data_IF_479093718080
#
_entry.id   IF_479093718080
#
_cell.length_a   1.000
_cell.length_b   1.000
_cell.length_c   1.000
_cell.angle_alpha   90.00
_cell.angle_beta   90.00
_cell.angle_gamma   90.00
#
_symmetry.space_group_name_H-M   'P 1'
#
loop_
_entity.id
_entity.type
_entity.pdbx_description
1 polymer ?
#
# COMPACT_ATOMS: atom_id res chain seq x y z
N UNK A 1 9.57 -11.83 0.70
CA UNK A 1 9.28 -10.80 0.75
C UNK A 1 9.66 -9.07 1.85
N UNK A 2 10.20 -9.76 3.27
CA UNK A 2 10.76 -8.91 4.23
C UNK A 2 11.84 -8.18 3.75
N UNK A 3 13.25 -9.41 3.32
CA UNK A 3 14.39 -8.79 2.78
C UNK A 3 13.95 -8.02 1.14
N UNK A 4 13.07 -8.25 0.62
CA UNK A 4 12.71 -7.07 -0.29
C UNK A 4 12.56 -5.89 0.03
N UNK A 5 11.74 -5.94 0.89
CA UNK A 5 11.51 -4.37 1.81
C UNK A 5 12.17 -3.91 2.35
N UNK A 6 13.31 -4.51 2.72
CA UNK A 6 14.80 -4.19 4.01
C UNK A 6 14.70 -3.44 4.63
N UNK A 7 13.44 -4.56 5.61
CA UNK A 7 13.24 -4.29 7.24
C UNK A 7 14.33 -3.96 8.30
N UNK A 8 14.61 -3.01 8.81
CA UNK A 8 15.38 -3.11 9.79
C UNK A 8 14.65 -3.14 11.07
N UNK A 9 15.50 -4.01 11.84
CA UNK A 9 15.14 -4.87 13.26
C UNK A 9 14.02 -5.58 13.05
N UNK A 10 13.71 -6.39 12.29
CA UNK A 10 12.51 -6.86 11.92
C UNK A 10 12.58 -8.24 13.10
N UNK A 11 11.38 -8.40 13.80
CA UNK A 11 11.18 -9.72 14.48
C UNK A 11 9.57 -9.72 14.43
N UNK A 12 9.19 -10.97 15.02
CA UNK A 12 7.78 -11.60 14.72
C UNK A 12 6.84 -11.37 15.28
N UNK A 13 5.67 -10.62 14.74
CA UNK A 13 4.64 -10.09 15.41
C UNK A 13 3.02 -10.83 14.74
N UNK A 14 1.95 -10.83 15.61
CA UNK A 14 0.61 -10.81 15.17
C UNK A 14 0.45 -9.62 14.39
N UNK A 15 -0.67 -10.17 13.78
CA UNK A 15 -1.81 -9.35 13.01
C UNK A 15 -2.01 -7.65 13.95
N UNK A 16 -2.86 -8.35 14.61
CA UNK A 16 -3.17 -7.23 15.84
C UNK A 16 -2.09 -5.96 15.91
N UNK A 17 -0.84 -6.85 17.03
CA UNK A 17 0.22 -5.87 17.03
C UNK A 17 0.82 -5.18 16.06
N UNK A 18 0.94 -6.00 15.26
CA UNK A 18 1.40 -5.30 13.56
C UNK A 18 0.55 -4.06 13.28
N UNK A 19 -0.88 -3.85 13.36
CA UNK A 19 -1.73 -2.99 12.86
C UNK A 19 -1.63 -1.91 13.74
N UNK A 20 -1.26 -2.44 15.10
CA UNK A 20 -1.00 -1.53 15.90
C UNK A 20 0.30 -0.16 16.06
N UNK A 21 1.39 -1.25 15.48
CA UNK A 21 2.50 -0.46 15.28
C UNK A 21 2.63 0.60 13.81
N UNK A 22 1.96 -0.33 13.01
CA UNK A 22 2.09 -0.11 11.54
C UNK A 22 0.77 1.29 11.51
N UNK A 23 0.12 1.64 12.39
CA UNK A 23 -0.98 2.85 12.53
C UNK A 23 -0.27 3.80 13.31
N UNK A 24 0.69 3.77 14.38
CA UNK A 24 1.29 4.74 14.83
C UNK A 24 2.56 4.42 14.93
N UNK A 25 3.31 4.05 14.23
CA UNK A 25 4.89 4.11 14.44
C UNK A 25 5.51 4.37 13.59
N UNK A 26 5.35 6.24 13.07
CA UNK A 26 5.44 7.14 12.10
C UNK A 26 7.47 7.90 13.21
N UNK A 27 7.96 7.78 12.36
CA UNK A 27 9.49 7.97 13.52
C UNK A 27 9.57 9.19 12.96
N UNK A 28 10.60 10.18 13.76
CA UNK A 28 11.01 11.76 13.35
C UNK A 28 11.99 11.44 12.24
N UNK A 29 12.78 10.75 12.14
CA UNK A 29 14.11 10.36 11.17
C UNK A 29 13.58 9.69 9.60
N UNK A 30 12.20 9.96 9.89
CA UNK A 30 11.86 9.02 8.33
C UNK A 30 11.70 8.13 8.32
N UNK A 31 11.92 6.51 9.46
CA UNK A 31 11.40 5.79 9.18
C UNK A 31 9.84 5.62 9.72
N UNK A 32 9.35 4.77 9.44
CA UNK A 32 7.98 3.55 9.92
C UNK A 32 7.63 2.54 10.38
N UNK A 33 7.36 2.19 10.98
CA UNK A 33 7.06 0.43 11.19
C UNK A 33 6.34 0.60 10.31
N UNK A 34 6.30 -0.74 9.91
CA UNK A 34 5.77 -1.27 8.76
C UNK A 34 5.57 -3.05 8.95
N UNK A 35 4.59 -3.49 9.29
CA UNK A 35 4.22 -4.90 8.76
C UNK A 35 4.25 -5.61 7.75
N UNK A 36 4.54 -7.05 8.13
CA UNK A 36 4.46 -8.12 6.99
C UNK A 36 3.97 -9.25 6.71
N UNK A 37 2.54 -9.12 6.70
CA UNK A 37 1.69 -10.39 7.13
C UNK A 37 2.22 -11.83 6.48
N UNK A 38 2.33 -13.08 7.00
CA UNK A 38 1.68 -14.05 6.65
C UNK A 38 1.64 -14.21 5.26
N UNK A 39 1.33 -15.20 4.38
CA UNK A 39 0.48 -15.45 3.28
C UNK A 39 -1.03 -15.57 3.62
N UNK A 40 -1.59 -14.72 3.09
CA UNK A 40 -3.57 -14.65 3.23
C UNK A 40 -4.05 -14.54 1.97
N UNK A 41 -4.95 -15.66 1.57
CA UNK A 41 -5.42 -16.22 0.07
C UNK A 41 -4.70 -15.61 -1.07
N UNK A 42 -3.09 -15.88 -0.67
CA UNK A 42 -1.96 -16.18 -1.93
C UNK A 42 -1.65 -14.75 -2.04
N UNK A 43 -2.22 -13.69 -0.82
CA UNK A 43 -1.52 -12.38 -0.84
C UNK A 43 -0.77 -12.24 0.12
N UNK A 44 0.40 -11.13 0.02
CA UNK A 44 1.09 -11.26 1.44
C UNK A 44 0.80 -9.33 1.58
N UNK A 45 1.07 -8.86 2.86
CA UNK A 45 0.26 -7.92 2.86
C UNK A 45 1.18 -6.86 3.83
N UNK A 46 1.92 -5.90 3.23
CA UNK A 46 2.45 -4.95 3.77
C UNK A 46 2.17 -3.46 3.93
N UNK A 47 1.81 -3.43 5.73
CA UNK A 47 0.97 -2.43 5.78
C UNK A 47 2.32 -1.36 6.49
N UNK A 48 1.72 -0.04 6.40
CA UNK A 48 2.48 1.31 6.89
C UNK A 48 3.36 1.81 5.99
N UNK A 49 4.18 2.70 7.05
CA UNK A 49 5.17 2.77 5.85
C UNK A 49 5.41 3.99 4.91
N UNK A 50 4.44 4.23 4.37
CA UNK A 50 4.49 5.08 3.19
C UNK A 50 2.96 6.18 3.20
N UNK A 51 2.88 6.50 4.33
CA UNK A 51 2.04 7.51 4.61
C UNK A 51 1.67 8.83 4.03
N UNK A 52 3.06 9.26 3.95
CA UNK A 52 3.20 10.56 3.11
C UNK A 52 3.55 10.55 1.55
N UNK A 53 2.82 10.27 0.49
CA UNK A 53 2.83 11.11 -1.00
C UNK A 53 2.76 12.22 -1.07
N UNK A 54 3.93 13.04 -1.05
CA UNK A 54 3.53 14.32 -1.80
C UNK A 54 3.92 14.33 -3.45
N UNK A 55 3.79 15.34 -4.14
CA UNK A 55 4.05 15.08 -5.30
C UNK A 55 5.54 14.75 -5.60
N UNK A 56 7.13 15.49 -4.66
CA UNK A 56 8.13 15.66 -5.19
C UNK A 56 8.59 13.62 -4.76
N UNK A 57 7.74 12.93 -4.20
CA UNK A 57 7.39 11.30 -3.83
C UNK A 57 6.60 10.36 -4.62
N UNK A 58 6.21 11.30 -6.01
CA UNK A 58 5.16 10.66 -6.46
C UNK A 58 6.40 9.19 -7.87
N UNK A 59 7.30 10.00 -8.33
CA UNK A 59 8.36 9.29 -9.17
C UNK A 59 9.27 8.57 -8.05
N UNK A 60 9.39 8.63 -6.61
CA UNK A 60 9.92 7.46 -6.12
C UNK A 60 9.19 6.54 -5.53
N UNK A 61 7.92 6.77 -5.32
CA UNK A 61 6.73 6.05 -4.80
C UNK A 61 6.35 4.83 -6.52
N UNK A 62 6.74 5.60 -7.53
CA UNK A 62 6.41 4.60 -8.71
C UNK A 62 7.77 3.97 -9.26
N UNK A 63 8.96 4.35 -8.92
CA UNK A 63 9.78 3.83 -8.98
C UNK A 63 10.09 2.35 -7.90
N UNK A 64 9.68 2.64 -6.65
CA UNK A 64 9.74 1.40 -5.58
C UNK A 64 8.85 0.78 -5.74
N UNK A 65 7.38 0.94 -6.39
CA UNK A 65 6.67 -0.18 -7.06
C UNK A 65 6.56 -1.00 -8.03
N UNK A 66 7.06 -0.40 -9.12
CA UNK A 66 8.56 -1.01 -10.32
C UNK A 66 9.71 -1.62 -9.34
N UNK A 67 10.51 -1.30 -9.06
CA UNK A 67 11.40 -2.34 -8.38
C UNK A 67 11.19 -3.39 -7.61
N UNK A 68 10.20 -3.40 -6.48
CA UNK A 68 9.27 -4.61 -5.95
C UNK A 68 8.82 -5.51 -6.88
N UNK A 69 7.87 -5.01 -7.66
CA UNK A 69 6.92 -5.78 -8.83
C UNK A 69 8.18 -6.47 -9.87
N UNK A 70 9.50 -6.23 -10.32
CA UNK A 70 10.36 -6.80 -10.75
C UNK A 70 10.49 -7.82 -10.03
N UNK A 71 10.77 -8.03 -8.94
CA UNK A 71 11.18 -9.04 -7.54
C UNK A 71 10.31 -10.04 -6.95
N UNK A 72 9.07 -9.59 -7.30
CA UNK A 72 7.95 -9.95 -6.10
C UNK A 72 6.52 -10.56 -7.11
N UNK A 73 6.75 -10.29 -8.55
CA UNK A 73 5.86 -10.09 -9.24
C UNK A 73 4.61 -9.08 -9.20
N UNK A 74 3.41 -9.33 -8.84
CA UNK A 74 2.58 -8.72 -9.03
C UNK A 74 2.41 -7.47 -7.80
N UNK A 75 1.87 -6.24 -7.37
CA UNK A 75 2.37 -5.60 -6.36
C UNK A 75 1.29 -5.06 -6.81
N UNK A 76 0.46 -4.38 -5.52
CA UNK A 76 -0.96 -3.80 -5.22
C UNK A 76 -0.69 -2.69 -4.39
N UNK A 77 -0.80 -1.26 -4.34
CA UNK A 77 -0.49 -0.56 -3.44
C UNK A 77 -2.23 0.39 -3.34
N UNK A 78 -2.63 0.49 -1.68
CA UNK A 78 -3.48 0.84 -1.51
C UNK A 78 -3.66 1.92 -0.13
N UNK A 79 -3.53 3.31 -0.29
CA UNK A 79 -3.81 4.33 0.54
C UNK A 79 -4.73 5.38 0.56
N UNK A 80 -5.12 5.32 2.34
CA UNK A 80 -6.12 5.99 2.58
C UNK A 80 -5.87 7.48 3.55
N UNK A 81 -6.17 8.69 3.78
CA UNK A 81 -6.11 9.59 4.44
C UNK A 81 -6.94 10.34 4.94
N UNK A 82 -7.57 10.50 5.81
CA UNK A 82 -8.64 10.98 5.97
C UNK A 82 -8.56 12.94 6.16
N UNK A 83 -7.57 12.73 6.72
CA UNK A 83 -7.35 14.57 7.58
C UNK A 83 -6.27 15.20 6.30
N UNK A 84 -6.44 14.74 5.29
CA UNK A 84 -5.93 15.66 3.77
C UNK A 84 -6.82 14.96 2.52
N UNK A 85 -7.81 14.03 2.78
CA UNK A 85 -8.63 13.38 1.65
C UNK A 85 -7.86 12.89 0.48
N UNK A 86 -6.43 12.32 0.78
CA UNK A 86 -5.75 11.63 0.36
C UNK A 86 -6.45 10.20 0.19
N UNK A 87 -6.48 9.70 -1.50
CA UNK A 87 -6.58 8.84 -1.70
C UNK A 87 -5.55 8.18 -3.21
N UNK A 88 -5.02 6.79 -2.72
CA UNK A 88 -4.32 6.21 -3.75
C UNK A 88 -4.20 5.24 -3.79
N UNK A 89 -4.16 4.93 -5.20
CA UNK A 89 -3.76 2.93 -5.31
C UNK A 89 -3.07 3.26 -7.06
N UNK A 90 -2.36 1.43 -6.55
CA UNK A 90 -1.60 1.85 -7.69
C UNK A 90 -1.17 0.00 -8.31
N UNK A 91 -0.92 -0.58 -9.14
CA UNK A 91 -0.22 -2.25 -9.61
C UNK A 91 0.05 -1.83 -10.24
N UNK A 92 1.46 -2.66 -10.41
CA UNK A 92 2.39 -2.76 -11.15
C UNK A 92 2.93 -4.42 -11.14
N UNK A 93 3.14 -5.04 -12.22
CA UNK A 93 3.45 -6.42 -12.87
C UNK A 93 4.52 -6.32 -13.83
N UNK A 94 5.71 -7.28 -12.95
CA UNK A 94 6.75 -7.41 -13.63
C UNK A 94 7.84 -6.37 -13.68
N UNK A 95 7.90 -5.49 -12.77
CA UNK A 95 8.49 -4.41 -12.62
C UNK A 95 7.71 -2.96 -13.79
N UNK A 96 6.91 -3.24 -14.37
CA UNK A 96 6.06 -1.99 -14.82
C UNK A 96 4.96 -1.65 -14.03
N UNK A 97 4.90 -0.21 -14.00
CA UNK A 97 3.54 0.36 -13.70
C UNK A 97 2.34 0.51 -14.73
N UNK A 98 1.61 -0.70 -14.64
CA UNK A 98 0.22 -0.72 -14.65
C UNK A 98 -0.79 0.25 -15.06
N UNK A 99 -1.36 0.65 -13.61
CA UNK A 99 -2.00 1.89 -13.11
C UNK A 99 -1.69 2.32 -12.18
N UNK A 100 -1.88 3.72 -11.88
CA UNK A 100 -1.12 4.35 -10.63
C UNK A 100 -2.53 5.66 -10.89
N UNK A 101 -3.04 6.02 -9.48
CA UNK A 101 -3.74 7.05 -9.70
C UNK A 101 -3.29 7.48 -8.18
N UNK A 102 -3.32 9.04 -7.41
CA UNK A 102 -3.24 9.32 -6.35
C UNK A 102 -4.07 11.02 -6.22
N UNK A 103 -5.19 10.91 -5.89
CA UNK A 103 -5.85 12.37 -5.63
C UNK A 103 -5.87 13.12 -4.09
N UNK A 104 -5.36 14.06 -4.39
CA UNK A 104 -5.59 14.46 -2.99
C UNK A 104 -6.65 15.61 -2.67
N UNK A 105 -7.90 15.71 -1.84
CA UNK A 105 -9.00 16.01 -1.80
C UNK A 105 -8.89 17.75 -0.93
N UNK A 106 -7.95 18.10 -0.44
CA UNK A 106 -7.86 19.09 0.48
C UNK A 106 -7.04 20.36 -0.62
N UNK A 107 -6.80 20.14 -1.88
CA UNK A 107 -6.26 20.79 -2.74
C UNK A 107 -7.19 21.04 -4.10
N UNK A 108 -8.05 19.43 -3.66
CA UNK A 108 -8.78 19.04 -5.20
C UNK A 108 -8.15 18.55 -6.51
N UNK A 109 -7.16 18.09 -6.27
CA UNK A 109 -5.63 17.36 -7.40
C UNK A 109 -5.30 16.19 -7.77
N UNK A 110 -4.99 15.69 -8.80
CA UNK A 110 -5.00 14.42 -9.18
C UNK A 110 -3.09 14.65 -8.92
N UNK A 111 -2.65 14.28 -8.30
CA UNK A 111 -0.91 13.85 -7.73
C UNK A 111 -0.27 12.70 -8.88
N UNK A 112 -0.77 11.88 -9.05
CA UNK A 112 -0.67 10.97 -9.99
C UNK A 112 -2.01 10.78 -11.06
N UNK A 113 -1.88 10.07 -11.86
CA UNK A 113 -2.21 9.77 -13.39
C UNK A 113 -1.70 8.73 -13.96
N UNK A 114 -1.52 7.33 -13.80
CA UNK A 114 -0.42 6.70 -14.56
C UNK A 114 -0.99 5.52 -15.64
N UNK A 115 -0.81 5.35 -16.44
CA UNK A 115 -1.87 4.03 -17.31
C UNK A 115 -3.51 4.13 -17.46
N UNK A 116 -3.95 3.20 -18.19
CA UNK A 116 -5.42 3.58 -18.73
C UNK A 116 -6.27 3.09 -16.91
N UNK A 117 -7.26 3.98 -17.72
CA UNK A 117 -8.14 3.45 -16.05
C UNK A 117 -8.85 2.21 -16.46
N UNK A 118 -8.77 1.58 -15.41
CA UNK A 118 -9.66 0.11 -15.54
C UNK A 118 -11.12 0.12 -15.38
N UNK A 119 -11.46 -0.65 -15.82
CA UNK A 119 -12.91 -1.13 -15.76
C UNK A 119 -13.89 -0.67 -14.01
N UNK A 120 -13.03 -1.81 -13.74
CA UNK A 120 -13.27 -1.59 -11.67
C UNK A 120 -13.42 -0.12 -11.46
N UNK A 121 -12.57 1.05 -11.90
CA UNK A 121 -12.97 1.92 -11.63
C UNK A 121 -13.43 2.66 -12.35
N UNK A 122 -14.35 2.72 -13.20
CA UNK A 122 -15.21 3.52 -13.92
C UNK A 122 -16.63 3.15 -13.58
N UNK A 123 -16.69 1.49 -13.05
CA UNK A 123 -18.30 1.19 -12.71
C UNK A 123 -18.15 1.50 -11.22
N UNK A 124 -16.88 2.18 -10.16
CA UNK A 124 -17.24 2.28 -9.12
C UNK A 124 -17.27 4.17 -9.41
N UNK A 125 -17.62 4.35 -10.50
CA UNK A 125 -17.26 6.35 -10.32
C UNK A 125 -15.80 7.28 -9.75
N UNK A 126 -14.78 6.70 -10.02
CA UNK A 126 -13.49 6.81 -8.71
C UNK A 126 -13.28 8.38 -9.40
N UNK A 127 -14.02 9.39 -9.74
CA UNK A 127 -13.59 10.78 -10.21
C UNK A 127 -12.86 11.45 -8.99
N UNK A 128 -13.84 11.57 -7.72
CA UNK A 128 -13.64 11.88 -6.50
C UNK A 128 -13.54 11.13 -5.60
N UNK A 129 -12.67 10.12 -5.27
CA UNK A 129 -12.63 9.03 -4.88
C UNK A 129 -13.18 9.07 -3.14
N UNK A 130 -13.72 8.53 -2.53
CA UNK A 130 -13.76 8.26 -0.66
C UNK A 130 -12.67 7.01 -0.15
N UNK A 131 -12.47 6.92 1.06
CA UNK A 131 -11.40 6.17 1.72
C UNK A 131 -12.23 4.55 1.12
N UNK A 132 -13.50 4.87 1.14
CA UNK A 132 -14.51 3.56 1.11
C UNK A 132 -14.12 2.84 -0.31
N UNK A 133 -14.26 4.08 -1.33
CA UNK A 133 -14.00 3.43 -2.87
C UNK A 133 -12.55 2.73 -2.77
N UNK A 134 -11.62 3.20 -2.36
CA UNK A 134 -10.24 2.79 -2.30
C UNK A 134 -10.25 1.17 -2.13
N UNK A 135 -11.32 1.31 -0.63
CA UNK A 135 -10.89 -0.54 -0.02
C UNK A 135 -12.03 -1.52 -1.08
N UNK A 136 -13.05 -0.90 -1.71
CA UNK A 136 -13.88 -1.91 -2.76
C UNK A 136 -13.08 -2.13 -3.74
N UNK A 137 -12.20 -0.64 -4.14
CA UNK A 137 -11.17 -1.20 -5.65
C UNK A 137 -10.46 -2.20 -5.34
N UNK A 138 -9.63 -2.30 -4.24
CA UNK A 138 -8.71 -3.18 -3.24
C UNK A 138 -9.17 -4.81 -3.51
N UNK A 139 -10.92 -4.79 -2.97
CA UNK A 139 -11.66 -6.04 -3.37
C UNK A 139 -11.94 -6.48 -4.57
N UNK A 140 -11.78 -5.40 -5.58
CA UNK A 140 -12.16 -6.57 -6.86
C UNK A 140 -10.79 -6.69 -7.71
N UNK A 141 -9.49 -6.07 -6.90
CA UNK A 141 -8.40 -6.21 -7.65
C UNK A 141 -7.79 -7.59 -6.96
N UNK A 142 -7.86 -7.59 -5.75
CA UNK A 142 -7.30 -9.23 -5.16
C UNK A 142 -8.39 -9.11 -3.31
N UNK A 143 -8.28 -8.41 -2.97
CA UNK A 143 -8.41 -8.60 -1.44
C UNK A 143 -9.07 -7.17 -0.47
N UNK A 144 -10.18 -7.26 -0.04
CA UNK A 144 -10.70 -6.13 0.52
C UNK A 144 -9.89 -6.44 2.14
N UNK A 145 -9.07 -5.41 2.39
CA UNK A 145 -8.81 -5.18 3.41
C UNK A 145 -9.43 -5.22 4.67
N UNK A 146 -10.35 -4.35 4.38
CA UNK A 146 -11.35 -4.65 5.58
C UNK A 146 -12.43 -5.39 6.03
N UNK A 147 -11.67 -6.41 5.24
CA UNK A 147 -12.28 -7.76 5.73
C UNK A 147 -11.53 -9.03 5.76
N UNK A 148 -9.92 -8.54 6.09
CA UNK A 148 -9.47 -9.54 6.33
C UNK A 148 -9.34 -10.70 7.22
N UNK A 149 -9.86 -10.32 8.13
CA UNK A 149 -9.94 -11.21 8.93
C UNK A 149 -11.85 -12.47 8.76
N UNK A 150 -11.81 -12.49 7.76
CA UNK A 150 -12.90 -13.12 6.84
C UNK A 150 -12.18 -14.35 5.89
N UNK A 151 -11.23 -14.43 5.82
CA UNK A 151 -10.03 -14.78 4.57
C UNK A 151 -9.23 -16.03 6.08
N UNK A 152 -9.14 -17.23 5.59
CA UNK A 152 -8.58 -18.18 6.14
C UNK A 152 -7.12 -18.13 5.67
N UNK A 153 -6.08 -18.31 6.76
CA UNK A 153 -4.93 -18.29 7.15
C UNK A 153 -4.29 -19.09 7.59
N UNK A 154 -3.43 -19.54 7.57
CA UNK A 154 -2.52 -20.55 8.44
C UNK A 154 -1.86 -19.59 9.50
N UNK A 155 -2.03 -20.05 10.64
CA UNK A 155 -1.97 -19.37 12.54
C UNK A 155 -0.06 -19.40 12.08
N UNK A 156 0.22 -18.46 11.94
CA UNK A 156 1.74 -17.89 11.69
C UNK A 156 1.77 -16.63 11.84
N UNK A 157 2.86 -16.14 12.38
CA UNK A 157 3.75 -14.98 12.70
C UNK A 157 4.08 -13.83 11.38
N UNK A 158 3.64 -12.56 11.46
CA UNK A 158 4.30 -12.14 10.30
C UNK A 158 5.26 -11.39 11.06
N UNK A 159 6.07 -10.14 10.08
CA UNK A 159 7.20 -9.49 10.42
C UNK A 159 7.14 -8.02 10.68
N UNK A 160 7.04 -7.91 11.95
CA UNK A 160 6.98 -6.36 12.19
C UNK A 160 8.53 -5.89 12.25
N UNK A 161 8.77 -4.74 11.42
CA UNK A 161 9.98 -3.76 11.56
C UNK A 161 10.25 -2.23 10.70
N UNK A 162 11.65 -1.92 10.98
CA UNK A 162 11.36 -0.23 10.51
C UNK A 162 11.29 -0.32 9.45
N UNK A 163 10.88 0.42 8.14
CA UNK A 163 10.71 0.60 7.01
C UNK A 163 11.47 2.00 6.80
N UNK A 164 12.13 1.98 5.66
CA UNK A 164 12.22 3.76 4.96
C UNK A 164 11.95 3.46 3.26
N UNK A 165 10.89 4.41 2.65
CA UNK A 165 11.06 4.29 1.12
C UNK A 165 12.45 4.68 0.83
N UNK A 166 13.21 3.96 -0.18
CA UNK A 166 14.36 3.92 -0.57
C UNK A 166 14.65 5.10 -1.66
N UNK A 167 15.17 6.02 -1.57
CA UNK A 167 15.18 7.38 -2.14
C UNK A 167 16.27 6.52 -3.25
N UNK A 168 16.37 7.12 -4.14
CA UNK A 168 17.13 7.14 -5.49
C UNK A 168 17.93 8.69 -5.66
#
# INVERSE_FOLDING_TARGET
MATTLNLEDARPSTWAEGIEHAYYGSLPDGRSEMFVSPPIAGWTFAVGGLRRLTELQVSEWLSFLGDLSAKLGEIQYFNTYRVVEHHAWAKAVGGQIVRAFSYLGERQEILADVGNRTPEEAELDLDYPSEHDVMRLAGRWSIDPSRIEEYESEPSLGLLGLFRLPMK
#
